data_IF_314189737191
#
_entry.id   IF_314189737191
#
_cell.length_a   1.000
_cell.length_b   1.000
_cell.length_c   1.000
_cell.angle_alpha   90.00
_cell.angle_beta   90.00
_cell.angle_gamma   90.00
#
_symmetry.space_group_name_H-M   'P 1'
#
loop_
_entity.id
_entity.type
_entity.pdbx_description
1 polymer ?
#
# COMPACT_ATOMS: atom_id res chain seq x y z
N UNK A 1 -3.59 -2.45 -26.93
CA UNK A 1 -4.54 -1.83 -26.59
C UNK A 1 -4.63 -2.47 -24.77
N UNK A 2 -4.05 -1.52 -24.14
CA UNK A 2 -4.11 -1.69 -22.70
C UNK A 2 -5.40 -2.35 -22.44
N UNK A 3 -5.36 -3.05 -20.99
CA UNK A 3 -6.88 -3.62 -19.98
C UNK A 3 -7.33 -2.29 -20.00
N UNK A 4 -6.28 -0.83 -18.94
CA UNK A 4 -7.58 -0.12 -18.60
C UNK A 4 -8.17 0.97 -20.33
N UNK A 5 -7.55 0.99 -21.58
CA UNK A 5 -8.16 1.14 -22.56
C UNK A 5 -9.34 0.76 -22.81
N UNK A 6 -8.98 -0.77 -22.56
CA UNK A 6 -10.37 -1.26 -23.35
C UNK A 6 -11.81 -0.96 -22.14
N UNK A 7 -11.16 -0.77 -20.54
CA UNK A 7 -12.21 -0.67 -19.49
C UNK A 7 -12.51 0.49 -19.48
N UNK A 8 -11.99 1.39 -20.26
CA UNK A 8 -12.50 3.25 -20.39
C UNK A 8 -13.12 2.63 -21.88
N UNK A 9 -13.01 2.31 -22.64
CA UNK A 9 -14.15 1.52 -23.81
C UNK A 9 -15.28 1.07 -23.56
N UNK A 10 -15.26 0.19 -22.32
CA UNK A 10 -16.69 -0.38 -22.21
C UNK A 10 -17.13 0.62 -21.23
N UNK A 11 -16.62 1.15 -20.24
CA UNK A 11 -17.09 2.45 -19.73
C UNK A 11 -17.63 3.37 -20.34
N UNK A 12 -17.61 4.21 -21.36
CA UNK A 12 -17.89 4.77 -22.28
C UNK A 12 -19.00 4.42 -23.05
N UNK A 13 -19.46 3.09 -23.51
CA UNK A 13 -20.16 1.97 -23.82
C UNK A 13 -21.57 2.10 -23.17
N UNK A 14 -21.43 2.29 -21.87
CA UNK A 14 -22.14 1.72 -20.65
C UNK A 14 -22.44 3.05 -19.91
N UNK A 15 -21.86 4.28 -19.62
CA UNK A 15 -22.48 5.50 -19.46
C UNK A 15 -23.98 5.43 -20.38
N UNK A 16 -23.53 5.54 -22.07
CA UNK A 16 -24.79 5.42 -23.05
C UNK A 16 -25.84 4.88 -22.60
N UNK A 17 -25.32 3.79 -22.01
CA UNK A 17 -26.23 2.30 -22.73
C UNK A 17 -27.40 2.90 -21.01
N UNK A 18 -26.67 2.86 -19.80
CA UNK A 18 -27.66 2.48 -19.09
C UNK A 18 -29.01 2.96 -18.14
N UNK A 19 -29.43 4.28 -19.19
CA UNK A 19 -30.29 4.75 -19.06
C UNK A 19 -31.36 4.15 -20.08
N UNK A 20 -31.13 3.44 -20.87
CA UNK A 20 -31.71 3.13 -22.16
C UNK A 20 -32.21 1.44 -21.53
N UNK A 21 -31.52 1.27 -20.98
CA UNK A 21 -32.00 -0.58 -20.38
C UNK A 21 -32.75 -0.91 -19.18
N UNK A 22 -34.26 -1.24 -19.48
CA UNK A 22 -35.10 -1.18 -18.53
C UNK A 22 -35.44 -2.48 -18.13
N UNK A 23 -34.54 -3.63 -18.56
CA UNK A 23 -34.79 -4.95 -18.28
C UNK A 23 -33.38 -5.67 -17.93
N UNK A 24 -33.41 -6.81 -16.72
CA UNK A 24 -31.87 -7.49 -16.23
C UNK A 24 -31.47 -8.01 -17.61
N UNK A 25 -32.28 -8.64 -18.62
CA UNK A 25 -31.87 -9.61 -19.85
C UNK A 25 -31.15 -8.18 -20.83
N UNK A 26 -31.68 -7.10 -20.68
CA UNK A 26 -30.54 -5.81 -21.85
C UNK A 26 -29.76 -5.76 -21.28
N UNK A 27 -29.65 -5.52 -19.41
CA UNK A 27 -28.21 -5.60 -18.59
C UNK A 27 -27.30 -6.23 -18.79
N UNK A 28 -28.06 -7.95 -19.00
CA UNK A 28 -26.97 -8.98 -19.42
C UNK A 28 -26.22 -8.89 -20.07
N UNK A 29 -26.88 -8.91 -21.86
CA UNK A 29 -26.84 -8.54 -23.19
C UNK A 29 -25.39 -7.60 -23.15
N UNK A 30 -26.31 -6.14 -23.10
CA UNK A 30 -25.15 -4.73 -23.22
C UNK A 30 -24.38 -4.23 -22.16
N UNK A 31 -24.56 -5.06 -20.98
CA UNK A 31 -23.34 -4.25 -19.94
C UNK A 31 -22.35 -5.97 -19.71
N UNK A 32 -22.83 -6.86 -19.09
CA UNK A 32 -22.20 -8.12 -18.40
C UNK A 32 -21.50 -8.89 -19.30
N UNK A 33 -21.79 -9.15 -20.35
CA UNK A 33 -21.60 -10.00 -21.48
C UNK A 33 -20.03 -9.15 -21.88
N UNK A 34 -20.39 -7.79 -22.28
CA UNK A 34 -18.96 -7.40 -22.61
C UNK A 34 -17.57 -6.97 -21.67
N UNK A 35 -18.14 -7.33 -20.43
CA UNK A 35 -17.76 -7.25 -19.14
C UNK A 35 -16.48 -8.64 -18.85
N UNK A 36 -17.56 -9.73 -19.24
CA UNK A 36 -17.56 -11.38 -19.20
C UNK A 36 -16.21 -11.21 -20.32
N UNK A 37 -16.19 -11.01 -21.48
CA UNK A 37 -15.38 -10.79 -22.88
C UNK A 37 -14.46 -9.54 -22.42
N UNK A 38 -14.40 -8.30 -21.76
CA UNK A 38 -13.42 -7.64 -21.63
C UNK A 38 -12.08 -8.62 -20.64
N UNK A 39 -12.69 -9.21 -19.67
CA UNK A 39 -11.68 -10.20 -18.89
C UNK A 39 -10.96 -11.16 -19.73
N UNK A 40 -11.03 -11.70 -21.15
CA UNK A 40 -10.82 -12.18 -21.97
C UNK A 40 -11.67 -13.74 -22.21
N UNK A 41 -12.82 -13.88 -21.25
CA UNK A 41 -13.54 -15.03 -21.52
C UNK A 41 -14.33 -15.36 -22.50
N UNK A 42 -14.51 -15.97 -23.85
CA UNK A 42 -14.85 -16.16 -24.83
C UNK A 42 -16.90 -16.43 -24.17
N UNK A 43 -17.52 -15.23 -24.59
CA UNK A 43 -19.24 -15.04 -24.00
C UNK A 43 -20.02 -15.87 -24.98
N UNK A 44 -19.55 -16.70 -26.61
CA UNK A 44 -20.22 -17.61 -27.49
C UNK A 44 -19.53 -18.76 -27.61
N UNK A 45 -18.68 -19.05 -26.38
CA UNK A 45 -18.13 -20.41 -26.05
C UNK A 45 -18.70 -21.41 -24.83
N UNK A 46 -20.07 -22.14 -24.51
CA UNK A 46 -20.58 -22.67 -24.08
C UNK A 46 -20.00 -23.40 -22.70
N UNK A 47 -18.13 -23.97 -22.75
CA UNK A 47 -17.85 -24.27 -22.11
C UNK A 47 -16.84 -23.97 -21.49
N UNK A 48 -16.58 -22.19 -21.77
CA UNK A 48 -16.03 -21.44 -21.24
C UNK A 48 -16.82 -20.35 -20.27
N UNK A 49 -17.79 -19.95 -21.20
CA UNK A 49 -18.96 -19.21 -20.37
C UNK A 49 -20.13 -19.91 -20.64
N UNK A 50 -20.61 -20.39 -19.68
CA UNK A 50 -22.10 -21.75 -19.31
C UNK A 50 -23.58 -20.11 -18.67
N UNK A 51 -23.70 -20.22 -19.84
CA UNK A 51 -25.29 -19.19 -19.34
C UNK A 51 -26.30 -20.07 -18.85
N UNK A 52 -27.07 -19.52 -17.85
CA UNK A 52 -28.21 -20.40 -17.16
C UNK A 52 -27.63 -21.57 -16.26
N UNK A 53 -26.26 -21.25 -15.97
CA UNK A 53 -25.92 -23.16 -15.08
C UNK A 53 -26.88 -23.11 -14.58
N UNK A 54 -27.03 -25.08 -14.43
CA UNK A 54 -27.65 -25.69 -13.71
C UNK A 54 -27.23 -26.27 -12.82
N UNK A 55 -27.28 -26.64 -11.66
CA UNK A 55 -27.14 -27.37 -10.35
C UNK A 55 -28.04 -27.58 -9.36
N UNK A 56 -28.15 -28.99 -9.38
CA UNK A 56 -29.65 -29.68 -8.79
C UNK A 56 -29.07 -29.32 -6.87
N UNK A 57 -29.89 -28.71 -6.40
CA UNK A 57 -29.65 -28.35 -5.10
C UNK A 57 -30.84 -29.01 -3.83
N UNK A 58 -30.63 -30.48 -3.60
CA UNK A 58 -31.94 -30.83 -2.50
C UNK A 58 -32.78 -30.83 -3.39
N UNK A 59 -33.96 -29.90 -2.49
CA UNK A 59 -35.63 -30.08 -2.51
C UNK A 59 -36.10 -28.71 -3.77
N UNK A 60 -34.87 -27.55 -4.13
CA UNK A 60 -35.54 -26.79 -4.92
C UNK A 60 -35.24 -26.97 -6.07
N UNK A 61 -35.39 -27.32 -7.04
CA UNK A 61 -35.45 -27.25 -8.46
C UNK A 61 -35.27 -26.51 -9.89
N UNK A 62 -34.73 -26.32 -10.52
CA UNK A 62 -35.22 -25.54 -11.78
C UNK A 62 -34.96 -23.71 -11.43
N UNK A 63 -33.72 -23.47 -10.09
CA UNK A 63 -32.93 -22.52 -9.90
C UNK A 63 -31.74 -22.42 -10.67
N UNK A 64 -31.69 -21.47 -11.30
CA UNK A 64 -29.88 -21.18 -12.09
C UNK A 64 -29.23 -19.91 -11.55
N UNK A 65 -28.15 -19.74 -12.20
CA UNK A 65 -27.12 -18.75 -12.41
C UNK A 65 -27.01 -18.28 -13.64
N UNK A 66 -26.78 -16.79 -13.64
CA UNK A 66 -27.08 -15.76 -15.17
C UNK A 66 -25.65 -16.49 -16.18
N UNK A 67 -24.70 -16.00 -15.36
CA UNK A 67 -23.75 -17.15 -16.06
C UNK A 67 -22.45 -17.83 -14.97
N UNK A 68 -22.17 -18.93 -15.74
CA UNK A 68 -20.80 -19.45 -15.12
C UNK A 68 -19.30 -19.10 -16.17
N UNK A 69 -18.23 -19.01 -15.47
CA UNK A 69 -16.80 -19.08 -16.20
C UNK A 69 -16.23 -20.09 -15.64
N UNK A 70 -15.99 -20.66 -17.16
CA UNK A 70 -15.35 -22.48 -16.50
C UNK A 70 -13.46 -22.32 -16.86
N UNK A 71 -13.19 -23.11 -15.96
CA UNK A 71 -11.81 -23.54 -16.47
C UNK A 71 -11.57 -24.51 -16.52
N UNK A 72 -11.02 -25.78 -17.59
CA UNK A 72 -11.04 -27.00 -17.70
C UNK A 72 -12.51 -27.88 -17.06
N UNK A 73 -13.48 -27.02 -17.90
CA UNK A 73 -14.66 -27.77 -17.55
C UNK A 73 -15.68 -27.65 -15.94
N UNK A 74 -14.30 -26.65 -15.33
CA UNK A 74 -15.25 -26.79 -13.75
C UNK A 74 -15.31 -24.97 -13.87
N UNK A 75 -16.77 -24.68 -12.93
CA UNK A 75 -17.17 -23.39 -12.78
C UNK A 75 -15.93 -22.97 -11.90
N UNK A 76 -15.17 -21.92 -12.50
CA UNK A 76 -14.37 -20.86 -11.20
C UNK A 76 -14.99 -19.64 -10.45
N UNK A 77 -15.78 -18.92 -11.54
CA UNK A 77 -16.47 -18.17 -11.96
C UNK A 77 -17.83 -17.97 -11.87
N UNK A 78 -19.03 -17.48 -10.75
CA UNK A 78 -20.35 -17.35 -11.13
C UNK A 78 -20.63 -15.89 -10.99
N UNK A 79 -21.52 -15.34 -11.80
CA UNK A 79 -22.08 -14.27 -12.07
C UNK A 79 -23.69 -14.20 -11.68
N UNK A 80 -24.42 -13.38 -10.77
CA UNK A 80 -25.31 -13.23 -10.82
C UNK A 80 -25.76 -11.41 -11.05
N UNK A 81 -26.53 -11.68 -12.05
CA UNK A 81 -27.04 -9.65 -12.42
C UNK A 81 -28.05 -9.65 -11.86
N UNK A 82 -28.28 -8.26 -12.25
CA UNK A 82 -29.62 -7.39 -11.90
C UNK A 82 -29.75 -6.31 -12.97
N UNK A 83 -31.06 -5.57 -13.02
CA UNK A 83 -31.33 -4.81 -14.23
C UNK A 83 -30.11 -3.72 -13.57
N UNK A 84 -29.81 -3.06 -15.05
CA UNK A 84 -29.53 -1.19 -14.29
C UNK A 84 -29.74 -0.78 -13.48
N UNK A 85 -29.28 -0.35 -12.78
CA UNK A 85 -29.82 0.50 -11.64
C UNK A 85 -30.55 0.02 -10.96
N UNK A 86 -30.60 -1.29 -10.50
CA UNK A 86 -30.99 -2.11 -9.71
C UNK A 86 -30.25 -2.33 -8.05
N UNK A 87 -30.65 -2.38 -7.26
CA UNK A 87 -29.74 -2.25 -6.06
C UNK A 87 -29.10 -4.04 -5.98
N UNK A 88 -27.80 -3.72 -5.17
CA UNK A 88 -27.05 -4.76 -5.48
C UNK A 88 -27.07 -5.43 -3.74
N UNK A 89 -28.25 -5.75 -3.26
CA UNK A 89 -28.59 -6.64 -2.03
C UNK A 89 -28.38 -7.93 -1.77
N UNK A 90 -27.20 -8.25 -0.73
CA UNK A 90 -26.66 -9.90 -1.19
C UNK A 90 -28.08 -10.90 -0.58
N UNK A 91 -28.97 -10.60 -0.03
CA UNK A 91 -30.34 -10.97 0.81
C UNK A 91 -31.22 -11.13 -0.93
N UNK A 92 -30.80 -10.80 -2.10
CA UNK A 92 -31.43 -10.80 -3.09
C UNK A 92 -30.74 -11.61 -4.07
N UNK A 93 -29.30 -11.66 -3.44
CA UNK A 93 -28.61 -13.24 -4.17
C UNK A 93 -28.24 -14.21 -3.83
N UNK A 94 -29.58 -14.72 -3.64
CA UNK A 94 -29.79 -16.52 -2.88
C UNK A 94 -29.54 -17.34 -3.75
N UNK A 95 -29.52 -16.90 -5.15
CA UNK A 95 -29.10 -18.19 -6.29
C UNK A 95 -27.86 -17.96 -6.12
N UNK A 96 -27.15 -16.91 -6.40
CA UNK A 96 -25.44 -17.02 -6.24
C UNK A 96 -24.96 -17.98 -4.56
N UNK A 97 -25.77 -17.71 -3.90
CA UNK A 97 -25.18 -18.43 -2.84
C UNK A 97 -25.65 -19.86 -2.60
N UNK A 98 -26.12 -20.31 -3.12
CA UNK A 98 -26.54 -21.61 -3.41
C UNK A 98 -25.54 -22.54 -4.46
N UNK A 99 -25.53 -21.85 -5.41
CA UNK A 99 -24.68 -21.94 -6.47
C UNK A 99 -22.82 -22.22 -5.87
N UNK A 100 -22.50 -21.47 -5.05
CA UNK A 100 -21.12 -20.97 -4.63
C UNK A 100 -21.06 -22.00 -3.76
N UNK A 101 -22.12 -22.38 -2.79
CA UNK A 101 -22.15 -23.90 -2.05
C UNK A 101 -22.04 -25.28 -2.72
N UNK A 102 -22.36 -25.80 -4.00
CA UNK A 102 -22.61 -26.92 -4.34
C UNK A 102 -21.64 -26.78 -5.47
N UNK A 103 -21.10 -25.95 -6.34
CA UNK A 103 -19.99 -26.00 -7.52
C UNK A 103 -18.25 -26.14 -6.99
N UNK A 104 -17.36 -26.22 -7.57
CA UNK A 104 -15.80 -26.20 -7.63
C UNK A 104 -16.12 -24.31 -7.48
N UNK A 105 -16.66 -22.87 -7.80
CA UNK A 105 -16.45 -21.99 -7.88
C UNK A 105 -15.87 -21.81 -6.44
N UNK A 106 -14.71 -20.65 -6.61
CA UNK A 106 -13.85 -20.01 -5.65
C UNK A 106 -14.33 -18.32 -5.50
N UNK A 107 -15.18 -18.19 -6.49
CA UNK A 107 -15.22 -16.35 -6.50
C UNK A 107 -16.83 -16.34 -7.13
N UNK A 108 -17.93 -15.51 -6.49
CA UNK A 108 -18.83 -15.13 -6.90
C UNK A 108 -19.47 -13.47 -6.90
N UNK A 109 -19.75 -13.03 -8.36
CA UNK A 109 -20.26 -11.36 -8.57
C UNK A 109 -21.49 -11.38 -9.04
N UNK A 110 -21.48 -10.29 -7.91
CA UNK A 110 -23.09 -9.81 -8.01
C UNK A 110 -22.80 -8.59 -8.75
N UNK A 111 -24.08 -8.42 -10.11
CA UNK A 111 -23.96 -7.01 -10.49
C UNK A 111 -25.16 -6.89 -11.26
N UNK A 112 -24.83 -5.28 -11.58
CA UNK A 112 -26.07 -4.35 -12.41
C UNK A 112 -25.81 -3.86 -13.35
N UNK A 113 -24.42 -4.35 -14.11
CA UNK A 113 -24.09 -3.75 -15.07
C UNK A 113 -22.79 -2.57 -14.83
N UNK A 114 -23.04 -1.97 -13.89
CA UNK A 114 -22.28 -0.87 -13.58
C UNK A 114 -21.46 -0.98 -12.30
N UNK A 115 -22.09 -1.65 -10.89
CA UNK A 115 -20.90 -1.53 -9.93
C UNK A 115 -20.93 -3.83 -10.44
N UNK A 116 -19.52 -4.33 -9.94
CA UNK A 116 -19.56 -5.87 -9.58
C UNK A 116 -18.49 -5.51 -8.39
N UNK A 117 -19.82 -6.45 -7.40
CA UNK A 117 -18.91 -6.90 -6.07
C UNK A 117 -18.96 -8.59 -6.10
N UNK A 118 -17.83 -8.68 -5.82
CA UNK A 118 -16.77 -9.76 -5.85
C UNK A 118 -16.59 -10.14 -4.39
N UNK A 119 -17.21 -11.99 -4.38
CA UNK A 119 -17.13 -12.05 -3.34
C UNK A 119 -16.00 -13.43 -3.62
N UNK A 120 -16.00 -14.41 -2.13
CA UNK A 120 -15.14 -15.42 -1.99
C UNK A 120 -15.60 -16.28 -0.80
N UNK A 121 -14.82 -17.25 -0.20
CA UNK A 121 -15.25 -17.92 1.27
C UNK A 121 -14.17 -17.92 2.20
N UNK A 122 -13.52 -16.89 2.56
CA UNK A 122 -12.51 -16.97 3.44
C UNK A 122 -12.53 -17.06 4.88
N UNK A 123 -13.90 -17.00 5.65
CA UNK A 123 -14.80 -17.46 6.43
C UNK A 123 -15.06 -18.89 6.34
N UNK A 124 -15.43 -19.83 5.74
CA UNK A 124 -15.46 -20.76 5.83
C UNK A 124 -15.69 -21.78 4.35
N UNK A 125 -14.94 -22.69 4.16
CA UNK A 125 -14.71 -23.35 2.42
C UNK A 125 -16.07 -23.28 2.26
N UNK A 126 -16.43 -23.27 0.88
CA UNK A 126 -17.09 -23.46 0.00
C UNK A 126 -18.59 -22.67 0.52
N UNK A 127 -18.38 -21.72 1.45
CA UNK A 127 -19.50 -20.67 1.77
C UNK A 127 -19.19 -19.50 1.65
N UNK A 128 -19.84 -18.97 0.66
CA UNK A 128 -19.32 -17.47 0.31
C UNK A 128 -19.51 -16.28 1.35
N UNK A 129 -19.08 -15.41 1.72
CA UNK A 129 -18.21 -14.07 2.30
C UNK A 129 -19.69 -13.36 2.31
N UNK A 130 -20.08 -12.92 3.39
CA UNK A 130 -21.81 -12.20 3.65
C UNK A 130 -20.94 -10.59 3.17
N UNK A 131 -19.76 -10.11 2.69
CA UNK A 131 -19.73 -9.00 2.27
C UNK A 131 -18.35 -9.06 1.27
N UNK A 132 -18.51 -8.27 0.10
CA UNK A 132 -17.37 -8.40 -1.14
C UNK A 132 -15.98 -8.14 -0.42
N UNK A 133 -15.06 -9.03 -1.18
CA UNK A 133 -13.84 -8.45 -0.80
C UNK A 133 -13.21 -7.08 -1.41
N UNK A 134 -13.28 -7.26 -3.27
CA UNK A 134 -13.40 -6.16 -3.85
C UNK A 134 -14.90 -5.41 -4.45
N UNK A 135 -14.95 -4.59 -4.86
CA UNK A 135 -16.03 -3.79 -5.16
C UNK A 135 -15.36 -3.05 -6.22
N UNK A 136 -16.14 -2.94 -7.66
CA UNK A 136 -15.45 -2.01 -8.93
C UNK A 136 -17.08 -1.63 -9.63
N UNK A 137 -16.53 -0.11 -9.94
CA UNK A 137 -17.67 0.55 -10.55
C UNK A 137 -16.94 1.28 -11.70
N UNK A 138 -17.76 0.34 -13.12
CA UNK A 138 -17.35 0.90 -14.79
C UNK A 138 -17.37 2.45 -14.64
N UNK A 139 -18.06 2.81 -14.11
CA UNK A 139 -18.02 4.65 -14.37
C UNK A 139 -17.29 5.60 -13.46
N UNK A 140 -16.59 4.58 -12.21
CA UNK A 140 -15.78 5.26 -11.54
C UNK A 140 -15.18 4.40 -10.41
N UNK A 141 -13.83 4.40 -11.59
CA UNK A 141 -12.74 3.71 -11.36
C UNK A 141 -11.47 4.43 -10.82
N UNK A 142 -10.52 3.98 -10.08
CA UNK A 142 -9.27 4.71 -9.96
C UNK A 142 -8.50 3.49 -10.58
N UNK A 143 -7.02 3.64 -11.09
CA UNK A 143 -6.24 2.50 -11.89
C UNK A 143 -5.73 1.56 -10.72
N UNK A 144 -5.37 1.45 -9.48
CA UNK A 144 -5.34 0.32 -8.81
C UNK A 144 -6.46 -0.76 -8.21
N UNK A 145 -7.78 -0.47 -8.89
CA UNK A 145 -8.66 -0.73 -9.25
C UNK A 145 -8.95 -1.73 -10.19
N UNK A 146 -7.84 -1.40 -11.28
CA UNK A 146 -8.21 -1.86 -12.71
C UNK A 146 -6.85 -2.93 -12.35
N UNK A 147 -5.73 -2.66 -11.55
CA UNK A 147 -4.88 -3.72 -11.67
C UNK A 147 -5.32 -4.99 -10.24
N UNK A 148 -6.53 -4.44 -9.88
CA UNK A 148 -7.24 -5.85 -8.58
C UNK A 148 -8.12 -6.13 -9.86
N UNK A 149 -8.87 -5.90 -10.78
CA UNK A 149 -9.91 -6.34 -11.38
C UNK A 149 -8.97 -6.98 -13.20
N UNK A 150 -7.68 -6.50 -13.22
CA UNK A 150 -6.60 -7.70 -14.05
C UNK A 150 -6.58 -9.07 -13.96
N UNK A 151 -6.13 -9.33 -11.89
CA UNK A 151 -6.14 -10.55 -11.90
C UNK A 151 -7.23 -11.45 -11.98
N UNK A 152 -8.99 -11.02 -12.47
CA UNK A 152 -9.76 -11.83 -12.71
C UNK A 152 -9.99 -12.08 -14.17
N UNK A 153 -9.21 -11.91 -14.84
CA UNK A 153 -8.78 -12.07 -16.64
C UNK A 153 -7.98 -13.15 -16.87
N UNK A 154 -8.87 -13.67 -17.84
CA UNK A 154 -8.56 -15.24 -18.15
C UNK A 154 -6.83 -15.30 -18.26
N UNK A 155 -6.18 -14.35 -18.34
CA UNK A 155 -4.31 -14.57 -19.18
C UNK A 155 -4.14 -14.85 -17.70
N UNK A 156 -4.14 -13.64 -16.56
CA UNK A 156 -4.19 -13.56 -15.20
C UNK A 156 -4.49 -14.15 -14.44
N UNK A 157 -5.56 -15.14 -14.11
CA UNK A 157 -6.60 -15.83 -13.58
C UNK A 157 -5.98 -16.77 -12.94
N UNK A 158 -5.17 -16.38 -11.57
CA UNK A 158 -5.01 -17.37 -10.41
C UNK A 158 -5.91 -17.47 -9.29
N UNK A 159 -5.47 -18.71 -8.38
CA UNK A 159 -6.55 -18.78 -7.82
C UNK A 159 -6.44 -18.22 -5.92
N UNK A 160 -4.99 -19.17 -6.21
CA UNK A 160 -4.40 -18.88 -4.86
C UNK A 160 -4.13 -17.26 -4.76
N UNK A 161 -3.44 -16.50 -5.96
CA UNK A 161 -2.91 -15.35 -5.86
C UNK A 161 -4.16 -14.12 -5.31
N UNK A 162 -5.42 -14.83 -6.23
CA UNK A 162 -6.55 -13.97 -6.09
C UNK A 162 -7.13 -14.32 -4.61
N UNK A 163 -6.86 -14.91 -3.71
CA UNK A 163 -7.44 -15.77 -1.86
C UNK A 163 -6.48 -14.76 -1.23
N UNK A 164 -5.05 -14.46 -1.38
CA UNK A 164 -3.93 -14.16 -0.93
C UNK A 164 -4.50 -12.23 -0.93
N UNK A 165 -4.52 -12.18 -1.95
CA UNK A 165 -5.11 -10.91 -2.49
C UNK A 165 -6.19 -10.17 -1.28
N UNK A 166 -7.36 -11.17 -1.39
CA UNK A 166 -8.99 -10.92 -0.74
C UNK A 166 -9.08 -10.87 0.18
N UNK A 167 -7.65 -12.03 1.12
CA UNK A 167 -7.47 -11.63 2.59
C UNK A 167 -6.71 -10.10 2.43
N UNK A 168 -6.14 -9.67 2.03
CA UNK A 168 -5.39 -8.06 2.49
C UNK A 168 -5.92 -7.36 2.30
N UNK A 169 -7.02 -7.39 1.65
CA UNK A 169 -8.10 -6.36 1.50
C UNK A 169 -9.06 -6.44 2.51
N UNK A 170 -9.42 -7.71 3.09
CA UNK A 170 -10.23 -7.72 3.83
C UNK A 170 -9.82 -7.28 5.33
N UNK A 171 -8.47 -8.01 5.69
CA UNK A 171 -7.58 -7.06 6.77
C UNK A 171 -7.68 -5.65 6.56
N UNK A 172 -7.44 -4.88 5.50
CA UNK A 172 -7.12 -3.49 5.05
C UNK A 172 -8.65 -2.70 5.50
N UNK A 173 -9.30 -3.39 4.65
CA UNK A 173 -10.78 -2.74 5.32
C UNK A 173 -11.03 -2.76 6.42
N UNK A 174 -10.88 -3.72 7.32
CA UNK A 174 -11.32 -4.04 8.89
C UNK A 174 -10.33 -2.85 9.56
N UNK A 175 -9.16 -3.20 9.10
CA UNK A 175 -8.34 -2.09 9.99
C UNK A 175 -8.44 -0.67 9.79
N UNK A 176 -8.99 -0.35 8.84
CA UNK A 176 -9.39 1.10 7.95
C UNK A 176 -10.72 1.04 9.04
N UNK A 177 -11.75 0.31 8.93
CA UNK A 177 -12.73 0.38 9.98
C UNK A 177 -12.58 1.15 11.29
N UNK A 178 -12.03 0.12 11.88
CA UNK A 178 -11.20 0.18 13.43
C UNK A 178 -10.57 1.38 13.48
N UNK A 179 -10.19 2.28 12.81
CA UNK A 179 -9.21 3.53 12.99
C UNK A 179 -10.07 4.24 12.65
N UNK A 180 -11.11 4.34 12.01
CA UNK A 180 -11.84 5.37 11.75
C UNK A 180 -12.74 5.36 12.99
N UNK A 181 -13.29 4.14 13.48
CA UNK A 181 -13.80 4.19 14.82
C UNK A 181 -13.10 4.85 16.27
N UNK A 182 -11.97 4.72 16.07
CA UNK A 182 -10.96 5.13 17.07
C UNK A 182 -10.56 6.87 16.82
N UNK A 183 -10.42 6.87 15.58
CA UNK A 183 -10.70 8.45 15.27
C UNK A 183 -11.81 9.25 15.80
N UNK A 184 -13.23 8.74 16.18
CA UNK A 184 -13.94 9.55 16.65
C UNK A 184 -14.47 8.89 18.19
N UNK A 185 -13.73 7.46 18.79
CA UNK A 185 -14.37 6.95 19.94
C UNK A 185 -13.58 6.23 20.14
N UNK A 186 -11.72 6.46 20.35
CA UNK A 186 -10.44 6.12 20.94
C UNK A 186 -10.92 5.34 22.13
N UNK A 187 -10.96 3.63 22.15
CA UNK A 187 -10.64 2.58 22.93
C UNK A 187 -9.96 2.96 24.30
N UNK A 188 -10.09 3.49 25.48
CA UNK A 188 -9.07 3.17 26.78
C UNK A 188 -7.67 2.62 26.60
N UNK A 189 -7.70 1.12 26.27
CA UNK A 189 -6.31 0.64 25.64
C UNK A 189 -5.59 1.19 24.58
N UNK A 190 -5.49 1.47 23.39
CA UNK A 190 -5.32 2.96 22.76
C UNK A 190 -5.04 4.15 23.05
N UNK A 191 -6.20 4.78 24.01
CA UNK A 191 -5.85 6.00 24.64
C UNK A 191 -4.06 5.86 25.66
N UNK A 192 -4.44 4.50 26.18
CA UNK A 192 -3.23 4.45 27.38
C UNK A 192 -2.08 4.19 26.45
N UNK A 193 -2.31 3.12 25.09
CA UNK A 193 -0.71 3.14 24.59
C UNK A 193 -0.42 4.67 24.01
N UNK A 194 -1.18 5.32 23.31
CA UNK A 194 -0.53 6.40 22.54
C UNK A 194 0.20 7.77 23.76
N UNK A 195 -0.34 7.64 25.02
CA UNK A 195 -0.01 8.56 25.91
C UNK A 195 1.23 7.89 27.04
N UNK A 196 1.97 6.40 26.74
CA UNK A 196 2.55 5.49 27.59
C UNK A 196 3.71 6.52 27.58
N UNK A 197 4.09 7.07 26.95
CA UNK A 197 5.77 8.06 26.75
C UNK A 197 5.98 8.83 28.02
N UNK A 198 4.44 9.61 28.02
CA UNK A 198 4.32 11.41 28.26
C UNK A 198 3.73 10.99 30.29
N UNK A 199 2.98 9.92 30.08
CA UNK A 199 2.88 9.54 31.56
C UNK A 199 3.22 8.15 31.96
N UNK A 200 4.88 8.26 31.69
CA UNK A 200 5.95 7.56 32.92
C UNK A 200 5.73 7.61 34.75
N UNK A 201 5.17 6.35 35.49
CA UNK A 201 4.95 6.68 36.74
C UNK A 201 3.89 6.81 37.01
N UNK A 202 2.91 7.39 36.14
CA UNK A 202 1.61 7.59 36.71
C UNK A 202 0.49 6.52 36.24
N UNK A 203 0.02 5.90 37.27
CA UNK A 203 -1.41 5.25 37.15
C UNK A 203 -2.38 6.06 36.59
N UNK A 204 -3.03 5.07 35.12
CA UNK A 204 -4.06 5.33 34.55
C UNK A 204 -5.24 5.81 35.19
N UNK A 205 -5.65 6.67 35.91
CA UNK A 205 -7.02 6.20 36.69
C UNK A 205 -7.97 7.57 35.75
N UNK A 206 -9.04 7.31 36.12
CA UNK A 206 -10.88 7.54 35.38
C UNK A 206 -10.17 8.93 34.89
N UNK A 207 -10.00 9.81 35.83
CA UNK A 207 -9.50 11.84 35.20
C UNK A 207 -8.51 11.63 34.31
N UNK A 208 -7.32 10.77 34.19
CA UNK A 208 -6.89 10.87 33.31
C UNK A 208 -7.29 10.21 31.93
N UNK A 209 -8.00 9.40 32.02
CA UNK A 209 -8.44 8.59 31.09
C UNK A 209 -9.54 9.55 30.19
N UNK A 210 -9.87 10.18 31.18
CA UNK A 210 -11.24 11.27 30.43
C UNK A 210 -10.52 12.56 29.35
N UNK A 211 -9.37 12.57 30.34
CA UNK A 211 -8.53 13.87 29.87
C UNK A 211 -7.72 13.35 28.50
N UNK A 212 -6.99 12.11 28.70
CA UNK A 212 -6.02 11.74 27.35
C UNK A 212 -7.54 11.44 26.11
N UNK A 213 -8.60 10.29 26.63
CA UNK A 213 -9.22 10.32 25.23
C UNK A 213 -9.45 11.84 24.84
N UNK A 214 -10.36 12.87 25.21
CA UNK A 214 -10.60 14.14 24.66
C UNK A 214 -9.11 14.79 23.89
N UNK A 215 -8.01 14.62 24.53
CA UNK A 215 -6.98 14.74 23.80
C UNK A 215 -6.70 14.01 22.95
N UNK A 216 -6.56 12.59 22.84
CA UNK A 216 -6.55 11.93 21.40
C UNK A 216 -7.33 12.08 20.43
N UNK A 217 -8.59 12.28 20.48
CA UNK A 217 -9.93 12.76 19.77
C UNK A 217 -9.47 13.88 18.94
N UNK A 218 -9.10 14.86 19.70
CA UNK A 218 -8.87 16.11 19.44
C UNK A 218 -7.49 15.93 18.25
N UNK A 219 -6.40 15.38 18.81
CA UNK A 219 -5.11 15.17 17.87
C UNK A 219 -5.26 14.33 16.52
N UNK A 220 -5.95 13.39 16.50
CA UNK A 220 -6.75 12.69 15.25
C UNK A 220 -7.33 14.18 14.40
N UNK A 221 -8.15 14.59 14.96
CA UNK A 221 -8.61 15.50 14.13
C UNK A 221 -8.34 16.47 13.59
N UNK A 222 -7.04 16.73 14.49
CA UNK A 222 -5.96 18.06 14.14
C UNK A 222 -4.97 17.46 12.96
N UNK A 223 -4.81 16.52 13.47
CA UNK A 223 -3.34 15.45 12.02
C UNK A 223 -4.26 15.40 11.07
N UNK A 224 -5.50 14.83 11.04
CA UNK A 224 -6.45 14.35 10.11
C UNK A 224 -6.84 16.05 8.74
N UNK A 225 -6.43 17.21 9.72
CA UNK A 225 -6.96 18.38 9.03
C UNK A 225 -5.79 18.96 8.42
N UNK A 226 -4.56 18.92 9.30
CA UNK A 226 -3.25 19.27 8.79
C UNK A 226 -2.94 18.41 7.06
N UNK A 227 -3.00 17.03 7.26
CA UNK A 227 -3.28 16.09 5.90
C UNK A 227 -3.56 16.69 5.24
N UNK A 228 -4.95 16.84 4.92
CA UNK A 228 -5.55 17.46 4.09
C UNK A 228 -5.08 18.48 3.65
N UNK A 229 -4.53 19.71 4.67
CA UNK A 229 -4.44 21.07 4.37
C UNK A 229 -3.10 20.99 3.21
N UNK A 230 -2.30 20.15 3.86
CA UNK A 230 -0.80 20.07 3.15
C UNK A 230 -1.09 19.22 1.68
N UNK A 231 -2.38 18.83 1.67
CA UNK A 231 -2.50 17.73 0.19
C UNK A 231 -2.96 18.87 -0.58
N UNK A 232 -3.78 19.72 -0.33
CA UNK A 232 -4.97 21.07 -0.81
C UNK A 232 -3.79 22.30 -1.16
N UNK A 233 -3.01 22.51 -0.41
CA UNK A 233 -1.85 23.34 -0.90
C UNK A 233 -1.17 22.95 -1.89
N UNK A 234 -0.44 21.95 -1.77
CA UNK A 234 0.13 21.03 -2.74
C UNK A 234 -0.52 21.33 -4.13
N UNK A 235 -1.87 20.60 -4.17
CA UNK A 235 -2.49 20.80 -5.30
C UNK A 235 -3.33 22.24 -5.53
N UNK A 236 -3.25 23.24 -4.92
CA UNK A 236 -3.53 24.75 -5.12
C UNK A 236 -2.03 25.14 -5.57
N UNK A 237 -1.25 25.13 -5.33
CA UNK A 237 0.31 25.78 -6.12
C UNK A 237 0.57 25.52 -7.84
N UNK A 238 -0.13 26.37 -8.29
CA UNK A 238 0.46 25.95 -9.71
C UNK A 238 1.83 26.08 -10.10
N UNK A 239 2.47 25.59 -11.00
CA UNK A 239 3.77 25.40 -11.32
C UNK A 239 4.34 26.17 -12.07
N UNK A 240 5.15 27.58 -11.32
CA UNK A 240 6.17 28.32 -11.42
C UNK A 240 6.64 29.20 -10.62
N UNK A 241 8.14 29.49 -10.81
CA UNK A 241 9.52 29.12 -9.92
C UNK A 241 9.85 29.70 -9.09
N UNK A 242 10.82 29.11 -8.45
CA UNK A 242 11.52 28.75 -7.19
C UNK A 242 12.08 30.66 -6.94
N UNK A 243 11.98 30.98 -5.83
CA UNK A 243 12.45 31.57 -4.50
C UNK A 243 12.38 33.22 -4.27
N UNK A 244 12.83 33.71 -3.30
CA UNK A 244 13.19 33.34 -2.00
C UNK A 244 12.64 33.93 -0.50
N UNK A 245 12.90 33.11 0.56
CA UNK A 245 12.98 33.48 2.34
C UNK A 245 11.59 34.03 2.92
N UNK A 246 11.05 33.38 3.56
CA UNK A 246 11.09 34.05 4.81
C UNK A 246 11.32 32.04 5.97
N UNK A 247 11.67 32.82 7.26
CA UNK A 247 11.69 31.43 8.23
C UNK A 247 11.54 31.81 9.18
N UNK A 248 10.99 30.97 10.62
CA UNK A 248 11.10 31.06 11.69
C UNK A 248 10.61 30.42 12.72
N UNK A 249 11.94 30.00 13.30
CA UNK A 249 11.92 29.10 14.96
C UNK A 249 11.42 27.13 14.41
N UNK A 250 12.27 26.67 14.85
CA UNK A 250 12.75 26.49 16.33
C UNK A 250 12.37 26.08 17.64
N UNK A 251 12.57 25.22 18.45
CA UNK A 251 13.26 24.18 19.18
C UNK A 251 12.85 22.73 18.80
N UNK A 252 13.36 21.56 19.15
CA UNK A 252 14.54 20.65 19.10
C UNK A 252 14.88 19.43 18.92
N UNK A 253 16.07 18.36 19.46
CA UNK A 253 16.38 17.67 19.47
C UNK A 253 16.43 16.76 20.49
N UNK A 254 15.70 15.22 20.31
CA UNK A 254 16.04 14.02 21.35
C UNK A 254 16.06 12.78 20.61
N UNK A 255 17.13 11.72 20.81
CA UNK A 255 17.64 10.65 20.37
C UNK A 255 17.91 9.75 21.49
N UNK A 256 18.21 8.36 21.85
CA UNK A 256 17.61 7.87 20.87
C UNK A 256 17.57 6.49 21.53
N UNK A 257 17.49 4.89 20.85
CA UNK A 257 17.64 3.89 21.16
C UNK A 257 16.25 2.88 21.73
N UNK A 258 16.27 1.52 21.22
CA UNK A 258 17.23 0.90 19.91
C UNK A 258 16.43 -0.26 19.71
N UNK A 259 17.19 -0.75 18.47
CA UNK A 259 17.20 -2.23 17.72
C UNK A 259 16.47 -2.98 17.87
N UNK A 260 15.39 -3.48 16.75
CA UNK A 260 15.46 -4.81 16.07
C UNK A 260 15.96 -5.07 14.77
N UNK A 261 15.81 -6.56 14.82
CA UNK A 261 16.52 -6.86 13.19
C UNK A 261 15.38 -6.99 12.27
N UNK A 262 15.21 -6.38 11.12
CA UNK A 262 14.45 -6.71 10.21
C UNK A 262 15.03 -5.80 8.97
N UNK A 263 15.05 -6.51 7.62
CA UNK A 263 16.02 -5.74 6.89
C UNK A 263 15.21 -5.37 6.09
N UNK A 264 15.01 -3.78 5.94
CA UNK A 264 14.56 -3.03 5.31
C UNK A 264 15.71 -2.67 4.25
N UNK A 265 15.43 -2.11 2.81
CA UNK A 265 16.17 -2.09 1.80
C UNK A 265 16.30 -1.31 1.69
N UNK A 266 17.38 -0.12 1.08
CA UNK A 266 17.57 1.60 0.74
C UNK A 266 16.84 1.84 -0.24
N UNK A 267 16.06 3.35 -0.38
CA UNK A 267 15.60 3.32 -0.97
C UNK A 267 16.07 3.96 -2.11
N UNK A 268 15.32 4.27 -2.96
CA UNK A 268 16.20 4.88 -4.34
C UNK A 268 16.95 6.21 -4.25
N UNK A 269 16.40 7.28 -3.75
CA UNK A 269 17.00 8.58 -2.94
C UNK A 269 18.40 7.97 -2.23
N UNK A 270 18.24 7.03 -1.71
CA UNK A 270 19.06 6.54 -0.43
C UNK A 270 20.53 6.15 -1.64
N UNK A 271 19.88 5.05 -2.31
CA UNK A 271 20.86 4.45 -3.24
C UNK A 271 21.40 5.37 -3.97
N UNK A 272 20.87 6.90 -4.64
CA UNK A 272 21.36 7.60 -5.02
C UNK A 272 22.50 8.51 -4.58
N UNK A 273 22.27 9.38 -3.37
CA UNK A 273 23.04 9.36 -2.57
C UNK A 273 24.37 8.50 -2.29
N UNK A 274 24.02 7.45 -1.81
CA UNK A 274 25.27 6.52 -2.22
C UNK A 274 25.72 6.35 -3.10
N UNK A 275 25.67 6.35 -4.45
CA UNK A 275 26.86 6.78 -5.62
C UNK A 275 27.12 7.88 -5.13
N UNK A 276 26.75 9.32 -5.16
CA UNK A 276 27.16 10.32 -4.87
C UNK A 276 28.51 10.46 -4.26
N UNK A 277 28.07 9.58 -3.20
CA UNK A 277 29.19 10.06 -1.77
C UNK A 277 30.39 8.89 -2.42
N UNK A 278 29.58 7.83 -3.01
CA UNK A 278 30.97 6.99 -3.67
C UNK A 278 31.68 7.81 -4.61
N UNK A 279 31.37 8.62 -5.48
CA UNK A 279 32.04 9.35 -5.74
C UNK A 279 33.12 10.26 -5.48
N UNK A 280 32.15 11.07 -4.35
CA UNK A 280 33.02 12.19 -3.60
C UNK A 280 34.44 11.25 -2.86
N UNK A 281 34.01 10.31 -2.06
CA UNK A 281 35.31 9.69 -1.75
C UNK A 281 36.36 8.36 -2.63
N UNK A 282 36.12 8.88 -4.02
CA UNK A 282 37.19 7.93 -4.99
C UNK A 282 38.03 7.81 -4.84
N UNK A 283 38.66 9.33 -4.68
CA UNK A 283 40.19 9.89 -4.42
C UNK A 283 41.10 9.32 -3.35
N UNK A 284 40.05 9.11 -2.41
CA UNK A 284 40.99 8.57 -1.12
C UNK A 284 40.45 6.80 -0.92
N UNK A 285 39.32 5.96 -1.30
CA UNK A 285 39.16 4.87 -0.73
C UNK A 285 38.47 4.60 -1.97
N UNK A 286 38.99 3.04 -2.57
CA UNK A 286 38.12 2.19 -3.11
C UNK A 286 36.54 2.15 -3.04
N UNK A 287 35.50 2.23 -3.81
CA UNK A 287 34.30 2.22 -4.02
C UNK A 287 33.53 0.96 -3.52
N UNK A 288 34.09 -0.29 -2.99
CA UNK A 288 34.20 -1.49 -2.45
C UNK A 288 34.49 -1.54 -0.84
N UNK A 289 34.83 -0.52 -0.15
CA UNK A 289 34.82 -0.14 1.34
C UNK A 289 34.19 0.30 1.54
N UNK A 290 33.03 1.44 0.98
CA UNK A 290 32.02 2.12 1.48
C UNK A 290 30.95 1.13 1.34
N UNK A 291 29.89 1.02 2.42
CA UNK A 291 28.78 0.32 2.35
C UNK A 291 27.50 0.88 2.36
N UNK A 292 26.22 0.79 2.17
CA UNK A 292 25.32 1.17 2.73
C UNK A 292 24.68 0.00 3.48
N UNK A 293 23.56 0.30 4.42
CA UNK A 293 22.80 -0.81 5.31
C UNK A 293 21.81 0.06 6.00
N UNK A 294 20.32 -0.81 5.44
CA UNK A 294 19.26 0.19 6.40
C UNK A 294 19.14 0.31 7.73
N UNK A 295 18.16 1.14 8.27
CA UNK A 295 17.85 1.15 9.33
C UNK A 295 16.41 1.48 9.75
N UNK A 296 15.60 1.35 11.01
CA UNK A 296 14.44 1.68 11.03
C UNK A 296 14.46 3.46 11.43
N UNK A 297 15.31 4.12 11.25
CA UNK A 297 14.99 5.52 11.41
C UNK A 297 16.43 6.30 10.52
N UNK A 298 16.86 5.61 9.76
CA UNK A 298 18.39 6.26 8.76
C UNK A 298 19.45 5.08 7.80
N UNK A 299 19.15 5.21 6.86
CA UNK A 299 20.09 4.44 6.33
C UNK A 299 21.75 5.17 6.25
N UNK A 300 22.54 3.86 6.58
CA UNK A 300 24.00 4.12 7.47
C UNK A 300 25.01 3.87 6.04
N UNK A 301 25.66 4.77 5.73
CA UNK A 301 26.91 4.47 4.74
C UNK A 301 27.81 4.36 5.70
N UNK A 302 28.24 3.17 5.37
CA UNK A 302 29.98 3.03 6.22
C UNK A 302 31.21 2.18 5.68
N UNK A 303 32.03 2.75 6.37
CA UNK A 303 33.79 2.00 6.19
C UNK A 303 34.01 0.77 6.68
N UNK A 304 34.20 -0.12 5.49
CA UNK A 304 34.17 -1.45 5.80
C UNK A 304 33.17 -1.94 6.64
N UNK A 305 31.95 -1.92 6.22
CA UNK A 305 30.91 -2.47 6.53
C UNK A 305 30.94 -2.54 7.95
N UNK A 306 31.15 -1.19 8.72
CA UNK A 306 31.30 -1.62 10.03
C UNK A 306 30.76 -0.93 10.98
N UNK A 307 29.85 -1.08 11.90
CA UNK A 307 29.09 0.34 12.38
C UNK A 307 29.61 1.13 13.32
N UNK A 308 30.76 0.88 13.86
CA UNK A 308 31.87 1.37 14.49
C UNK A 308 32.42 2.47 13.62
N UNK A 309 31.93 2.39 12.41
CA UNK A 309 33.03 3.18 11.84
C UNK A 309 31.91 4.18 10.47
N UNK A 310 31.15 4.70 10.54
CA UNK A 310 30.21 5.62 10.40
C UNK A 310 30.56 6.64 9.73
N UNK A 311 30.53 6.59 7.86
CA UNK A 311 30.97 7.57 7.35
C UNK A 311 29.98 8.89 7.24
N UNK A 312 28.26 8.82 7.43
CA UNK A 312 27.40 9.66 7.73
C UNK A 312 25.90 8.57 7.71
N UNK A 313 25.21 9.23 8.07
CA UNK A 313 23.87 8.82 8.00
C UNK A 313 22.64 9.51 7.12
N UNK A 314 21.93 8.95 6.24
CA UNK A 314 20.94 9.17 5.72
C UNK A 314 19.49 9.65 6.11
N UNK A 315 18.72 10.34 6.96
CA UNK A 315 17.64 10.25 7.28
C UNK A 315 16.36 10.55 5.80
N UNK A 316 16.13 9.87 4.61
CA UNK A 316 15.76 10.73 3.56
C UNK A 316 14.45 9.46 3.31
N UNK A 317 13.82 9.25 4.84
CA UNK A 317 12.43 7.83 4.73
C UNK A 317 11.24 9.61 4.49
N UNK A 318 11.65 10.79 4.91
CA UNK A 318 10.96 12.00 3.97
C UNK A 318 10.97 12.78 3.17
N UNK A 319 10.79 12.66 1.73
CA UNK A 319 11.74 13.20 0.70
C UNK A 319 11.45 15.04 0.44
N UNK A 320 10.59 15.55 1.97
CA UNK A 320 10.23 16.67 1.50
C UNK A 320 10.98 17.45 2.83
N UNK A 321 12.31 16.56 3.42
CA UNK A 321 12.90 16.72 4.39
C UNK A 321 13.94 16.00 4.89
N UNK A 322 15.39 16.01 3.36
CA UNK A 322 16.83 15.26 3.60
C UNK A 322 17.16 16.16 4.79
N UNK A 323 17.90 14.79 5.56
CA UNK A 323 18.69 15.36 6.54
C UNK A 323 20.21 14.27 6.30
N UNK A 324 20.92 14.60 6.78
CA UNK A 324 22.51 13.86 6.43
C UNK A 324 22.98 14.49 8.15
N UNK A 325 23.25 13.32 8.01
CA UNK A 325 23.96 13.54 9.91
C UNK A 325 25.66 12.95 9.24
N UNK A 326 26.56 13.94 9.60
CA UNK A 326 27.73 14.24 9.44
C UNK A 326 28.46 14.21 11.02
N UNK A 327 29.52 13.45 10.77
CA UNK A 327 30.56 13.23 11.84
C UNK A 327 31.86 13.65 12.61
N UNK A 328 31.46 14.67 13.65
CA UNK A 328 32.67 15.91 14.15
C UNK A 328 34.21 14.80 14.41
N UNK A 329 35.16 15.60 14.89
CA UNK A 329 36.34 15.03 15.27
C UNK A 329 36.11 14.21 16.35
N UNK A 330 35.22 14.77 17.63
CA UNK A 330 34.69 14.32 18.58
C UNK A 330 34.16 13.02 18.33
N UNK A 331 33.46 12.59 16.90
CA UNK A 331 32.67 11.69 17.01
C UNK A 331 31.23 11.53 17.07
N UNK A 332 30.73 12.86 17.50
CA UNK A 332 29.18 13.57 17.43
C UNK A 332 28.33 13.59 16.18
N UNK A 333 27.30 13.29 16.38
CA UNK A 333 26.58 13.81 15.07
C UNK A 333 25.96 14.98 14.38
N UNK A 334 26.14 15.81 13.72
CA UNK A 334 25.71 16.87 13.42
C UNK A 334 24.68 16.12 12.36
N UNK A 335 23.34 16.88 12.64
CA UNK A 335 22.36 16.61 11.68
C UNK A 335 22.16 18.10 10.60
N UNK A 336 22.28 17.50 9.49
CA UNK A 336 22.47 19.25 8.55
C UNK A 336 21.27 18.84 7.32
N UNK A 337 20.21 19.78 7.21
CA UNK A 337 19.17 19.42 6.23
C UNK A 337 19.33 20.01 5.13
N UNK A 338 19.19 18.87 3.89
CA UNK A 338 20.03 19.39 2.51
C UNK A 338 18.31 19.42 1.62
N UNK A 339 18.68 20.09 0.57
CA UNK A 339 17.05 20.24 -0.35
C UNK A 339 17.24 19.53 -1.35
N UNK A 340 18.35 18.99 -1.81
CA UNK A 340 18.39 17.96 -3.36
C UNK A 340 20.25 17.13 -2.78
N UNK A 341 19.93 15.82 -2.96
CA UNK A 341 21.22 15.17 -2.89
C UNK A 341 22.25 15.71 -3.69
N UNK A 342 22.27 16.46 -4.56
CA UNK A 342 24.08 17.14 -4.86
C UNK A 342 24.10 17.67 -3.80
N UNK A 343 24.08 18.27 -2.88
CA UNK A 343 23.78 18.86 -1.72
C UNK A 343 25.57 18.41 -0.85
N UNK A 344 25.32 16.86 -1.21
CA UNK A 344 26.07 15.92 -0.61
C UNK A 344 28.04 16.11 -1.62
N UNK A 345 27.84 16.64 -2.21
CA UNK A 345 29.34 17.38 -2.81
C UNK A 345 29.81 18.84 -1.79
N UNK A 346 28.90 19.18 -1.68
CA UNK A 346 29.27 20.51 -0.43
C UNK A 346 30.21 20.03 0.32
N UNK A 347 29.55 18.56 0.89
CA UNK A 347 30.32 18.07 2.12
C UNK A 347 31.78 17.14 1.95
N UNK A 348 32.09 17.26 0.68
CA UNK A 348 32.95 16.39 0.41
C UNK A 348 34.05 16.41 0.98
N UNK A 349 34.78 17.44 1.49
CA UNK A 349 35.92 17.83 2.17
C UNK A 349 35.46 17.14 3.47
N UNK A 350 34.56 17.12 4.72
CA UNK A 350 34.15 16.53 5.41
C UNK A 350 33.94 15.12 5.80
N UNK A 351 33.62 14.24 4.40
CA UNK A 351 33.34 13.02 4.54
C UNK A 351 34.74 12.68 3.75
N UNK A 352 35.78 13.21 3.33
CA UNK A 352 36.71 12.49 3.15
C UNK A 352 37.25 12.66 4.78
N UNK A 353 38.12 13.69 5.05
CA UNK A 353 38.49 13.60 6.85
C UNK A 353 38.23 12.52 7.74
N UNK A 354 36.86 12.63 8.22
CA UNK A 354 36.04 10.87 8.23
C UNK A 354 36.83 9.56 7.60
N UNK A 355 37.05 9.67 6.61
CA UNK A 355 37.26 8.42 5.89
C UNK A 355 38.71 8.22 6.13
N UNK A 356 39.91 9.48 6.40
CA UNK A 356 40.91 9.65 6.94
C UNK A 356 41.45 9.40 7.90
N UNK A 357 40.25 9.79 9.01
CA UNK A 357 40.25 8.90 10.40
C UNK A 357 40.07 7.56 10.61
N UNK A 358 39.99 7.24 9.45
CA UNK A 358 39.58 5.67 9.22
C UNK A 358 40.57 4.91 9.04
N UNK A 359 41.48 5.57 8.12
CA UNK A 359 42.65 4.88 7.64
C UNK A 359 44.02 4.82 8.20
N UNK A 360 43.97 6.24 8.67
CA UNK A 360 45.16 6.83 9.44
C UNK A 360 45.06 6.01 11.09
N UNK A 361 44.06 5.56 11.47
CA UNK A 361 43.66 4.86 12.88
C UNK A 361 44.19 2.92 12.72
N UNK A 362 44.09 2.63 11.02
CA UNK A 362 44.56 1.38 10.90
C UNK A 362 46.06 1.08 10.57
N UNK A 363 46.78 2.48 10.48
CA UNK A 363 48.29 2.04 10.21
C UNK A 363 49.24 1.69 11.26
N UNK A 364 48.71 2.38 12.51
CA UNK A 364 49.17 2.32 13.95
C UNK A 364 49.34 0.68 14.87
N UNK A 365 49.47 -0.25 14.13
CA UNK A 365 49.21 -1.61 14.42
C UNK A 365 49.94 -2.68 13.70
N UNK A 366 50.92 -2.19 12.58
CA UNK A 366 52.33 -3.28 12.02
C UNK A 366 53.05 -2.63 11.96
N UNK A 367 53.89 -2.39 13.14
CA UNK A 367 55.79 -2.18 13.76
C UNK A 367 55.70 -3.30 14.60
N UNK A 368 56.27 -4.37 14.95
CA UNK A 368 56.96 -5.24 15.88
C UNK A 368 58.12 -5.28 15.35
N UNK A 369 58.89 -4.72 16.19
CA UNK A 369 60.59 -4.66 15.66
C UNK A 369 60.97 -5.97 15.87
N UNK A 370 61.75 -6.59 14.14
CA UNK A 370 62.63 -7.71 14.24
C UNK A 370 63.68 -7.51 14.15
N UNK A 371 64.55 -7.54 15.31
CA UNK A 371 65.77 -8.12 15.86
C UNK A 371 65.76 -8.96 16.98
N UNK A 372 66.02 -10.36 16.95
CA UNK A 372 67.79 -10.90 16.44
C UNK A 372 68.58 -10.41 17.46
#
# INVERSE_FOLDING_TARGET
MDFIDQVRSLASRVAVAKDLLQTEEATKNAMVMPFIQLLGYNVFDPLEVTPELIADVGTKKGEKVDYAILKDGKPIMLFECKKSGGDLNINHAGQLFRYFHVTEARFGVLTNGLTYKFFTDLEKPNKMDEKPFFEFNILDFREQEIDELKKFAKAAFDIETILTTANHLKYTRAIQHTLNEWMTNPPEDFVRLVSAEFLVGKHFKAALKDQFTAVTKRAFQQLIGDKINERLKGAMTPETPLSPVAIVADVADAEAGAASQEAFAPSAVELEAYQIIRAILRPVVKPGRIFIRDAASYCAILFDDNNRRPICRLRFNNEAKLVVGLFNESKEEERIAISTVDQLFDFGERLTACVNGYLNVTVDKSVAPLTT
#
